data_IF_586773258979
#
_entry.id   IF_586773258979
#
_cell.length_a   1.000
_cell.length_b   1.000
_cell.length_c   1.000
_cell.angle_alpha   90.00
_cell.angle_beta   90.00
_cell.angle_gamma   90.00
#
_symmetry.space_group_name_H-M   'P 1'
#
loop_
_entity.id
_entity.type
_entity.pdbx_description
1 polymer ?
#
# COMPACT_ATOMS: atom_id res chain seq x y z
N UNK A 1 -7.99 -22.71 14.03
CA UNK A 1 -8.12 -21.28 13.91
C UNK A 1 -8.98 -20.93 15.64
N UNK A 2 -8.19 -20.13 16.62
CA UNK A 2 -9.11 -20.26 17.55
C UNK A 2 -10.09 -18.78 17.27
N UNK A 3 -11.24 -18.85 17.49
CA UNK A 3 -12.22 -17.21 17.74
C UNK A 3 -12.09 -17.16 18.95
N UNK A 4 -11.13 -15.98 18.92
CA UNK A 4 -10.96 -15.32 19.78
C UNK A 4 -12.80 -14.15 20.25
N UNK A 5 -13.65 -14.36 21.26
CA UNK A 5 -14.34 -13.40 21.54
C UNK A 5 -14.14 -12.06 21.90
N UNK A 6 -14.73 -11.11 21.12
CA UNK A 6 -14.48 -9.48 20.74
C UNK A 6 -13.84 -8.82 22.23
N UNK A 7 -13.85 -9.83 23.49
CA UNK A 7 -13.21 -9.32 24.56
C UNK A 7 -11.78 -9.96 25.20
N UNK A 8 -11.27 -10.88 24.11
CA UNK A 8 -10.49 -12.02 25.36
C UNK A 8 -9.12 -11.15 24.20
N UNK A 9 -9.22 -10.47 23.20
CA UNK A 9 -7.85 -9.77 22.86
C UNK A 9 -7.61 -8.78 23.36
N UNK A 10 -8.20 -7.76 24.42
CA UNK A 10 -7.95 -6.77 25.12
C UNK A 10 -7.70 -7.18 26.39
N UNK A 11 -7.71 -8.47 27.05
CA UNK A 11 -7.46 -9.07 28.16
C UNK A 11 -6.21 -8.35 28.90
N UNK A 12 -5.45 -8.31 28.10
CA UNK A 12 -4.10 -7.86 28.80
C UNK A 12 -3.50 -6.61 29.44
N UNK A 13 -5.07 -5.70 28.92
CA UNK A 13 -5.14 -4.54 29.78
C UNK A 13 -5.25 -4.71 30.86
N UNK A 14 -5.86 -5.92 31.61
CA UNK A 14 -6.26 -6.31 32.97
C UNK A 14 -5.30 -6.40 33.78
N UNK A 15 -3.66 -7.24 33.06
CA UNK A 15 -2.74 -7.60 33.89
C UNK A 15 -1.74 -6.27 33.50
N UNK A 16 -1.95 -5.36 32.90
CA UNK A 16 -1.39 -3.70 32.84
C UNK A 16 -0.88 -3.06 34.36
N UNK A 17 -0.18 -2.60 35.29
CA UNK A 17 0.21 -1.94 36.32
C UNK A 17 -0.84 -0.82 35.76
N UNK A 18 -1.56 -0.46 36.83
CA UNK A 18 -2.57 0.75 36.93
C UNK A 18 -2.17 2.18 36.93
N UNK A 19 -0.73 1.97 36.85
CA UNK A 19 0.23 3.44 36.48
C UNK A 19 1.23 2.99 36.53
N UNK A 20 1.97 2.78 34.97
CA UNK A 20 3.19 3.35 34.48
C UNK A 20 2.91 4.11 33.48
N UNK A 21 3.96 5.75 33.46
CA UNK A 21 3.32 6.56 32.50
C UNK A 21 4.01 6.57 31.33
N UNK A 22 3.42 5.80 30.57
CA UNK A 22 3.14 5.02 28.99
C UNK A 22 2.75 6.64 28.40
N UNK A 23 3.43 7.30 28.31
CA UNK A 23 2.91 8.66 27.48
C UNK A 23 1.91 8.39 26.32
N UNK A 24 1.41 9.33 26.01
CA UNK A 24 0.03 9.30 25.15
C UNK A 24 0.92 8.95 23.84
N UNK A 25 0.09 7.95 22.50
CA UNK A 25 0.50 7.43 22.20
C UNK A 25 -0.15 7.69 20.48
N UNK A 26 0.17 6.70 19.51
CA UNK A 26 -0.80 7.05 18.29
C UNK A 26 -0.23 5.66 17.83
N UNK A 27 -1.30 5.06 17.00
CA UNK A 27 -1.52 4.09 15.92
C UNK A 27 -1.78 4.37 14.78
N UNK A 28 -0.60 3.46 13.57
CA UNK A 28 -1.01 3.67 12.21
C UNK A 28 -1.36 2.29 11.61
N UNK A 29 -1.96 2.04 10.70
CA UNK A 29 -2.11 0.98 10.11
C UNK A 29 -2.23 0.80 8.95
N UNK A 30 -1.32 -0.01 8.35
CA UNK A 30 -1.57 -0.68 7.01
C UNK A 30 -1.58 -1.75 6.80
N UNK A 31 -3.12 -1.70 5.83
CA UNK A 31 -3.70 -3.23 5.74
C UNK A 31 -3.78 -3.16 4.51
N UNK A 32 -2.75 -4.05 4.04
CA UNK A 32 -3.05 -4.69 2.76
C UNK A 32 -3.95 -5.32 2.25
N UNK A 33 -3.55 -6.63 1.14
CA UNK A 33 -4.18 -8.07 0.81
C UNK A 33 -3.33 -8.88 0.88
N UNK A 34 -2.20 -8.65 1.18
CA UNK A 34 -1.46 -9.74 1.91
C UNK A 34 -1.45 -9.41 3.62
N UNK A 35 -0.69 -8.44 3.99
CA UNK A 35 -0.30 -8.38 5.18
C UNK A 35 -1.11 -7.04 5.81
N UNK A 36 -1.03 -6.60 7.11
CA UNK A 36 -1.39 -5.79 7.95
C UNK A 36 -0.22 -5.30 8.99
N UNK A 37 -0.02 -4.15 9.23
CA UNK A 37 1.03 -3.71 9.96
C UNK A 37 0.35 -2.32 10.65
N UNK A 38 0.88 -2.92 12.01
CA UNK A 38 0.52 -1.71 13.05
C UNK A 38 1.34 -0.92 13.68
N UNK A 39 2.16 0.55 13.74
CA UNK A 39 2.71 0.76 14.17
C UNK A 39 2.15 1.31 15.14
N UNK A 40 3.12 1.98 16.34
CA UNK A 40 2.69 2.13 17.97
C UNK A 40 3.89 3.72 18.17
N UNK A 41 3.50 4.49 18.04
CA UNK A 41 4.59 5.57 18.51
C UNK A 41 4.25 6.72 19.50
N UNK A 42 5.15 6.79 19.74
CA UNK A 42 4.97 8.07 21.20
C UNK A 42 4.62 9.43 20.20
N UNK A 43 3.54 10.05 20.58
CA UNK A 43 3.45 11.49 20.58
C UNK A 43 4.41 12.21 20.54
N UNK A 44 4.87 12.67 19.33
CA UNK A 44 6.22 13.88 19.56
C UNK A 44 5.89 15.21 19.64
N UNK A 45 6.53 15.86 20.44
CA UNK A 45 6.25 17.06 20.54
C UNK A 45 6.80 17.73 19.08
N UNK A 46 6.09 19.01 18.76
CA UNK A 46 5.97 19.76 17.62
C UNK A 46 7.57 19.79 17.48
N UNK A 47 7.97 19.46 16.42
CA UNK A 47 9.12 20.42 16.02
C UNK A 47 9.34 19.56 14.20
N UNK A 48 9.97 20.79 13.65
CA UNK A 48 10.43 20.70 12.38
C UNK A 48 11.60 20.90 12.17
N UNK A 49 12.87 19.54 11.92
CA UNK A 49 12.55 18.53 11.50
C UNK A 49 11.76 17.81 12.52
N UNK A 50 11.33 16.64 12.03
CA UNK A 50 11.10 15.16 13.09
C UNK A 50 11.80 14.53 13.07
N UNK A 51 11.94 13.93 14.07
CA UNK A 51 13.26 12.60 14.60
C UNK A 51 13.41 11.73 13.06
N UNK A 52 14.64 11.42 12.99
CA UNK A 52 14.98 10.70 11.72
C UNK A 52 16.38 9.24 12.39
N UNK A 53 15.39 8.09 12.45
CA UNK A 53 14.44 7.78 12.22
C UNK A 53 13.22 8.20 13.34
N UNK A 54 12.04 8.19 12.86
CA UNK A 54 10.71 8.42 14.03
C UNK A 54 11.13 6.97 14.82
N UNK A 55 10.74 7.34 16.09
CA UNK A 55 10.76 6.03 17.05
C UNK A 55 9.58 5.77 17.25
N UNK A 56 9.70 4.52 16.71
CA UNK A 56 8.33 3.47 16.72
C UNK A 56 8.64 2.78 18.29
N UNK A 57 7.55 3.13 19.32
CA UNK A 57 7.93 1.97 20.75
C UNK A 57 7.35 0.21 20.29
N UNK A 58 6.26 0.19 19.39
CA UNK A 58 6.19 -1.37 18.68
C UNK A 58 5.54 -1.25 17.27
N UNK A 59 5.74 -2.70 17.21
CA UNK A 59 5.42 -2.94 15.30
C UNK A 59 4.72 -4.62 16.13
N UNK A 60 3.51 -4.46 15.02
CA UNK A 60 2.58 -5.81 15.47
C UNK A 60 2.37 -6.31 13.56
N UNK A 61 2.46 -7.57 13.30
CA UNK A 61 1.67 -7.70 11.93
C UNK A 61 1.10 -8.78 11.79
N UNK A 62 -0.18 -8.95 11.13
CA UNK A 62 -1.12 -9.81 11.25
C UNK A 62 -0.98 -10.55 9.37
N UNK A 63 -2.89 -10.60 9.35
CA UNK A 63 -2.75 -11.13 7.98
C UNK A 63 -3.56 -10.12 7.02
N UNK A 64 -3.97 -10.78 6.21
CA UNK A 64 -4.59 -9.91 4.70
C UNK A 64 -6.18 -9.27 6.02
N UNK A 65 -6.48 -7.76 5.68
CA UNK A 65 -7.44 -7.51 6.24
C UNK A 65 -8.14 -6.90 5.05
N UNK A 66 -7.94 -7.33 3.95
CA UNK A 66 -8.70 -7.24 2.85
C UNK A 66 -10.28 -7.66 3.09
N UNK A 67 -11.44 -6.52 3.33
CA UNK A 67 -12.84 -7.30 3.77
C UNK A 67 -12.94 -7.95 2.23
N UNK A 68 -12.68 -7.85 1.13
CA UNK A 68 -13.55 -8.19 -0.22
C UNK A 68 -12.58 -10.03 -0.40
N UNK A 69 -11.26 -9.79 0.52
CA UNK A 69 -10.90 -11.62 0.07
C UNK A 69 -10.88 -12.27 1.49
N UNK A 70 -11.32 -11.98 2.72
CA UNK A 70 -11.24 -12.64 4.04
C UNK A 70 -12.74 -12.19 4.80
N UNK A 71 -13.70 -11.62 3.88
CA UNK A 71 -14.54 -10.61 4.85
C UNK A 71 -14.49 -10.06 5.95
N UNK A 72 -15.30 -9.26 6.39
CA UNK A 72 -15.65 -8.48 7.01
C UNK A 72 -15.28 -8.42 8.24
N UNK A 73 -15.94 -9.77 9.04
CA UNK A 73 -15.72 -10.34 10.58
C UNK A 73 -14.34 -10.37 10.58
N UNK A 74 -13.64 -11.32 9.55
CA UNK A 74 -12.65 -11.80 9.99
C UNK A 74 -11.47 -10.43 9.85
N UNK A 75 -11.83 -10.03 8.67
CA UNK A 75 -10.72 -8.65 8.63
C UNK A 75 -10.89 -7.76 10.26
N UNK A 76 -12.03 -7.32 10.45
CA UNK A 76 -12.03 -6.68 12.11
C UNK A 76 -11.23 -7.36 13.13
N UNK A 77 -11.46 -9.26 13.17
CA UNK A 77 -10.53 -9.92 14.22
C UNK A 77 -9.74 -9.60 13.98
N UNK A 78 -8.62 -10.25 12.76
CA UNK A 78 -7.32 -9.31 12.55
C UNK A 78 -7.25 -7.85 12.87
N UNK A 79 -7.62 -6.64 12.67
CA UNK A 79 -7.27 -5.78 13.10
C UNK A 79 -7.18 -5.85 14.36
N UNK A 80 -8.07 -6.09 14.94
CA UNK A 80 -8.27 -5.70 16.73
C UNK A 80 -6.81 -6.40 17.28
N UNK A 81 -6.23 -7.87 17.15
CA UNK A 81 -5.41 -8.16 17.49
C UNK A 81 -4.45 -7.81 16.56
N UNK A 82 -3.90 -7.18 15.81
CA UNK A 82 -2.72 -5.93 15.24
C UNK A 82 -2.76 -5.56 16.19
N UNK A 83 -3.80 -4.44 16.45
CA UNK A 83 -3.77 -3.20 17.14
C UNK A 83 -3.74 -3.50 19.20
N UNK A 84 -4.31 -4.67 19.92
CA UNK A 84 -4.14 -4.99 20.61
C UNK A 84 -2.83 -5.89 20.77
N UNK A 85 -2.15 -6.15 19.71
CA UNK A 85 -0.72 -6.95 20.03
C UNK A 85 0.45 -5.39 19.95
N UNK A 86 0.25 -4.40 18.84
CA UNK A 86 0.82 -3.54 19.55
C UNK A 86 0.97 -3.05 20.12
N UNK A 87 -0.34 -2.62 21.21
CA UNK A 87 -0.08 -1.88 22.26
C UNK A 87 0.48 -2.71 23.66
N UNK A 88 0.32 -4.25 23.85
CA UNK A 88 0.79 -5.02 24.54
C UNK A 88 2.14 -4.98 24.44
N UNK A 89 2.82 -4.79 23.23
CA UNK A 89 4.46 -4.67 23.17
C UNK A 89 5.04 -3.20 23.05
N UNK A 90 4.35 -2.49 23.34
CA UNK A 90 4.66 -1.00 23.44
C UNK A 90 4.48 -0.52 24.94
N UNK A 91 3.83 -1.58 26.11
CA UNK A 91 3.68 -1.10 27.12
C UNK A 91 2.57 -0.08 27.08
N UNK A 92 1.52 0.15 26.51
CA UNK A 92 0.12 1.12 26.30
C UNK A 92 -0.81 0.09 26.25
N UNK A 93 -2.22 0.98 26.85
CA UNK A 93 -3.40 0.49 26.38
C UNK A 93 -4.08 1.49 25.54
N UNK A 94 -5.13 1.14 25.23
CA UNK A 94 -6.18 1.98 25.02
C UNK A 94 -6.58 3.43 25.11
N UNK A 95 -6.63 3.78 26.90
CA UNK A 95 -6.65 4.39 27.24
C UNK A 95 -5.22 6.31 27.02
N UNK A 96 -4.51 5.05 26.71
CA UNK A 96 -3.07 6.00 26.07
C UNK A 96 -3.20 6.50 24.73
N UNK A 97 -4.06 6.18 23.91
CA UNK A 97 -4.17 6.18 22.54
C UNK A 97 -5.10 7.62 22.41
N UNK A 98 -4.27 8.37 21.47
CA UNK A 98 -4.66 9.52 21.60
C UNK A 98 -5.33 9.92 19.60
N UNK A 99 -4.67 8.89 18.76
CA UNK A 99 -5.06 8.92 17.83
C UNK A 99 -4.79 7.52 16.86
N UNK A 100 -5.73 7.37 16.13
CA UNK A 100 -5.93 6.22 15.29
C UNK A 100 -5.88 6.47 14.01
N UNK A 101 -4.96 6.00 12.29
CA UNK A 101 -5.17 6.13 11.32
C UNK A 101 -4.89 4.67 11.10
N UNK A 102 -6.18 4.23 10.26
CA UNK A 102 -6.36 3.16 9.79
C UNK A 102 -6.57 2.97 8.20
N UNK A 103 -5.08 3.27 7.17
CA UNK A 103 -5.23 3.06 6.45
C UNK A 103 -5.33 1.48 5.12
N UNK A 104 -6.42 1.73 4.53
CA UNK A 104 -6.72 -0.02 4.32
C UNK A 104 -7.16 0.04 3.17
N UNK A 105 -7.02 -0.98 2.75
CA UNK A 105 -7.27 -1.35 1.07
C UNK A 105 -8.58 -1.56 0.94
N UNK A 106 -8.90 -0.92 -0.31
CA UNK A 106 -10.42 -1.03 -0.61
C UNK A 106 -11.32 -0.73 -0.08
N UNK A 107 -11.10 0.45 0.91
CA UNK A 107 -11.96 1.90 1.51
C UNK A 107 -11.89 2.69 0.02
N UNK A 108 -13.08 2.37 -0.56
CA UNK A 108 -13.10 3.56 -1.86
C UNK A 108 -13.99 4.36 -1.59
N UNK A 109 -15.17 3.98 -1.01
CA UNK A 109 -16.45 5.42 -0.73
C UNK A 109 -16.62 5.78 0.53
N UNK A 110 -17.16 6.81 0.94
CA UNK A 110 -17.63 7.33 2.68
C UNK A 110 -18.17 6.75 3.01
N UNK A 111 -18.68 5.41 2.58
CA UNK A 111 -20.11 4.73 3.48
C UNK A 111 -19.12 3.64 3.70
N UNK A 112 -17.90 3.66 3.02
CA UNK A 112 -17.22 2.21 3.58
C UNK A 112 -16.25 3.03 5.14
N UNK A 113 -15.79 4.26 4.84
CA UNK A 113 -14.82 4.82 5.82
C UNK A 113 -15.87 5.12 7.08
N UNK A 114 -16.90 5.39 6.51
CA UNK A 114 -18.29 5.16 7.84
C UNK A 114 -18.41 4.34 8.89
N UNK A 115 -18.59 3.14 8.45
CA UNK A 115 -18.63 1.92 8.54
C UNK A 115 -18.14 1.36 9.39
N UNK A 116 -16.69 1.70 9.33
CA UNK A 116 -15.15 1.38 9.79
C UNK A 116 -14.79 2.33 10.75
N UNK A 117 -15.05 3.93 10.66
CA UNK A 117 -14.84 4.55 11.92
C UNK A 117 -15.66 4.08 12.68
N UNK A 118 -17.36 4.15 13.12
CA UNK A 118 -17.91 3.56 13.42
C UNK A 118 -17.63 2.40 14.84
N UNK A 119 -17.17 1.44 13.94
CA UNK A 119 -16.40 0.45 14.83
C UNK A 119 -15.13 0.59 15.43
N UNK A 120 -14.60 1.58 15.17
CA UNK A 120 -13.45 2.20 16.00
C UNK A 120 -13.77 2.55 17.28
N UNK A 121 -14.92 3.72 16.92
CA UNK A 121 -15.40 4.57 18.37
C UNK A 121 -15.79 3.23 19.32
N UNK A 122 -16.33 1.99 19.00
CA UNK A 122 -16.47 0.87 19.51
C UNK A 122 -15.00 0.74 20.52
N UNK A 123 -14.10 0.47 19.93
CA UNK A 123 -12.84 -0.05 20.40
C UNK A 123 -12.33 1.09 21.17
N UNK A 124 -12.04 2.31 20.68
CA UNK A 124 -11.08 3.20 21.50
C UNK A 124 -11.85 4.01 22.09
N UNK A 125 -11.45 4.83 23.18
CA UNK A 125 -12.09 5.68 24.23
C UNK A 125 -12.89 6.94 23.29
N UNK A 126 -13.55 7.62 23.80
CA UNK A 126 -14.20 8.82 22.95
C UNK A 126 -13.18 10.25 23.03
N UNK A 127 -11.81 10.22 23.61
CA UNK A 127 -11.08 11.35 22.97
C UNK A 127 -10.41 10.54 22.58
N UNK A 128 -9.83 9.57 21.65
CA UNK A 128 -9.12 9.04 20.64
C UNK A 128 -9.86 9.87 19.44
N UNK A 129 -9.00 10.37 18.41
CA UNK A 129 -9.30 10.68 16.97
C UNK A 129 -8.96 9.58 16.26
N UNK A 130 -10.02 9.39 15.00
CA UNK A 130 -10.20 8.13 14.15
C UNK A 130 -10.14 8.82 13.40
N UNK A 131 -8.81 7.91 12.29
CA UNK A 131 -9.00 8.92 10.55
C UNK A 131 -9.44 7.37 9.78
N UNK A 132 -9.90 7.13 8.94
CA UNK A 132 -9.70 5.73 7.83
C UNK A 132 -9.64 6.20 6.52
N UNK A 133 -8.70 6.20 6.45
CA UNK A 133 -7.52 6.25 4.98
C UNK A 133 -7.89 5.00 4.12
N UNK A 134 -7.63 5.53 2.93
CA UNK A 134 -7.41 4.72 1.35
C UNK A 134 -5.33 3.96 2.06
N UNK A 135 -5.46 3.50 1.50
CA UNK A 135 -4.04 2.74 1.82
C UNK A 135 -2.99 3.90 1.33
N UNK A 136 -3.16 3.97 0.14
CA UNK A 136 -2.64 5.29 -1.04
C UNK A 136 -2.29 6.25 0.27
N UNK A 137 -2.72 6.94 0.68
CA UNK A 137 -2.57 7.84 1.85
C UNK A 137 -1.53 8.00 2.61
N UNK A 138 -1.97 6.48 2.90
CA UNK A 138 -0.08 5.68 4.24
C UNK A 138 0.91 5.71 3.29
N UNK A 139 1.23 5.05 2.24
CA UNK A 139 2.43 5.18 1.53
C UNK A 139 2.42 6.75 0.67
N UNK A 140 1.54 7.30 0.31
CA UNK A 140 2.45 8.63 0.11
C UNK A 140 3.13 9.19 1.05
N UNK A 141 2.58 9.38 2.36
CA UNK A 141 2.46 10.22 4.06
C UNK A 141 3.97 9.25 4.38
N UNK A 142 4.63 8.01 3.88
CA UNK A 142 5.43 7.52 4.51
C UNK A 142 6.76 7.88 3.69
N UNK A 143 6.80 7.92 2.52
CA UNK A 143 7.93 8.57 1.61
C UNK A 143 7.81 10.74 1.81
N UNK A 144 6.90 11.11 2.52
CA UNK A 144 6.96 12.51 2.31
C UNK A 144 6.76 13.26 3.99
N UNK A 145 7.03 12.33 4.84
CA UNK A 145 7.27 12.60 6.61
C UNK A 145 5.80 12.79 7.07
N UNK A 146 4.68 12.44 6.62
CA UNK A 146 3.20 12.48 6.98
C UNK A 146 2.53 14.06 6.15
N UNK A 147 3.19 14.38 4.99
CA UNK A 147 2.65 15.40 4.24
C UNK A 147 1.69 14.81 3.01
N UNK A 148 0.65 15.44 3.24
CA UNK A 148 -0.11 15.18 2.18
C UNK A 148 0.12 16.01 0.77
N UNK A 149 1.11 15.75 0.20
CA UNK A 149 1.61 16.56 -1.41
C UNK A 149 1.76 16.02 -2.51
N UNK A 150 1.83 15.53 -3.88
CA UNK A 150 2.41 15.04 -4.38
C UNK A 150 1.40 13.71 -5.47
N UNK A 151 2.42 13.28 -5.52
CA UNK A 151 2.17 11.92 -5.78
C UNK A 151 2.62 10.50 -5.28
N UNK A 152 1.58 9.73 -5.32
CA UNK A 152 2.44 7.90 -4.72
C UNK A 152 1.77 7.34 -6.18
N UNK A 153 3.35 6.12 -6.41
CA UNK A 153 2.84 5.58 -7.38
C UNK A 153 2.62 4.03 -6.28
N UNK A 154 1.81 3.20 -6.64
CA UNK A 154 1.99 1.85 -5.97
C UNK A 154 2.14 0.96 -7.25
N UNK A 155 3.23 -0.13 -6.98
CA UNK A 155 2.94 -1.25 -7.76
C UNK A 155 3.54 -2.53 -7.09
N UNK A 156 2.14 -3.45 -6.72
CA UNK A 156 2.20 -5.00 -6.23
C UNK A 156 1.71 -5.91 -6.75
N UNK A 157 0.58 -6.54 -6.10
CA UNK A 157 -0.14 -7.06 -7.08
C UNK A 157 -0.96 -6.34 -7.61
N UNK A 158 -1.94 -5.93 -7.09
CA UNK A 158 -2.46 -4.10 -8.12
C UNK A 158 -1.59 -3.23 -8.39
N UNK A 159 -1.96 -2.11 -9.01
CA UNK A 159 -1.87 -0.39 -9.09
C UNK A 159 -2.28 0.49 -8.43
N UNK A 160 -1.75 1.37 -8.32
CA UNK A 160 -2.49 2.90 -8.26
C UNK A 160 -1.96 3.65 -7.93
N UNK A 161 -2.01 4.50 -9.14
CA UNK A 161 -1.93 6.20 -8.58
C UNK A 161 -2.75 6.89 -8.15
N UNK A 162 -1.80 7.74 -6.73
CA UNK A 162 -2.94 8.66 -6.33
C UNK A 162 -2.27 9.95 -5.84
N UNK A 163 -2.68 11.23 -5.62
CA UNK A 163 -1.84 12.40 -5.64
C UNK A 163 -3.15 13.19 -4.92
N UNK A 164 -2.18 13.91 -3.76
CA UNK A 164 -3.10 15.38 -3.64
C UNK A 164 -2.05 16.69 -3.96
N UNK A 165 -2.56 18.05 -3.83
CA UNK A 165 -2.34 19.47 -3.71
C UNK A 165 -2.24 19.59 -1.86
N UNK A 166 -1.48 20.93 -2.18
CA UNK A 166 -1.31 21.35 -1.10
C UNK A 166 -2.59 22.07 -0.14
N UNK A 167 -3.39 22.37 -1.09
CA UNK A 167 -4.73 22.92 -0.57
C UNK A 167 -6.18 21.48 -1.14
N UNK A 168 -5.71 20.21 -0.53
CA UNK A 168 -6.21 18.97 -0.40
C UNK A 168 -6.92 18.27 -1.36
N UNK A 169 -6.80 19.04 -2.78
CA UNK A 169 -7.39 18.31 -3.48
C UNK A 169 -7.07 17.03 -3.95
N UNK A 170 -7.38 16.07 -4.70
CA UNK A 170 -7.05 14.69 -4.32
C UNK A 170 -7.31 14.24 -5.99
N UNK A 171 -6.55 13.36 -6.54
CA UNK A 171 -6.85 13.02 -7.65
C UNK A 171 -6.17 11.41 -7.78
N UNK A 172 -7.15 10.20 -8.67
CA UNK A 172 -6.57 8.91 -8.65
C UNK A 172 -6.05 8.20 -10.03
N UNK A 173 -6.05 7.93 -10.64
CA UNK A 173 -5.70 6.91 -11.52
C UNK A 173 -5.51 5.01 -11.77
N UNK A 174 -5.42 4.30 -12.47
CA UNK A 174 -5.50 2.94 -12.21
C UNK A 174 -6.10 2.69 -10.72
N UNK A 175 -5.89 1.57 -10.57
CA UNK A 175 -6.49 0.67 -9.10
C UNK A 175 -8.15 0.43 -9.28
N UNK A 176 -8.78 0.17 -10.40
CA UNK A 176 -9.62 -0.34 -10.75
C UNK A 176 -9.59 -2.16 -10.50
N UNK A 177 -8.77 -2.96 -10.46
CA UNK A 177 -8.41 -4.52 -10.61
C UNK A 177 -7.91 -4.74 -11.45
N UNK A 178 -7.44 -6.13 -12.05
CA UNK A 178 -6.96 -6.49 -12.82
C UNK A 178 -8.15 -6.83 -14.24
N UNK A 179 -9.05 -6.93 -13.96
CA UNK A 179 -10.41 -6.87 -15.43
C UNK A 179 -10.64 -5.34 -15.72
N UNK A 180 -10.31 -4.47 -15.11
CA UNK A 180 -10.18 -3.32 -15.38
C UNK A 180 -9.32 -2.62 -15.64
N UNK A 181 -8.13 -3.27 -16.10
CA UNK A 181 -6.76 -2.52 -17.03
C UNK A 181 -5.92 -2.48 -15.99
N UNK A 182 -5.40 -3.10 -14.82
CA UNK A 182 -4.28 -2.75 -13.31
C UNK A 182 -3.33 -3.57 -14.81
N UNK A 183 -2.82 -2.87 -15.46
CA UNK A 183 -2.11 -3.71 -16.47
C UNK A 183 -0.57 -3.45 -16.11
N UNK A 184 -0.15 -2.51 -15.30
CA UNK A 184 1.22 -2.24 -14.56
C UNK A 184 1.85 -2.93 -12.99
N UNK A 185 0.29 -3.85 -12.56
CA UNK A 185 0.70 -4.49 -11.53
C UNK A 185 1.36 -5.72 -11.84
N UNK A 186 1.65 -6.17 -10.74
CA UNK A 186 2.05 -7.81 -10.70
C UNK A 186 1.02 -8.70 -11.30
N UNK A 187 0.02 -9.11 -10.97
CA UNK A 187 -0.93 -9.73 -11.29
C UNK A 187 -1.33 -9.37 -13.28
N UNK A 188 -1.23 -7.71 -13.59
CA UNK A 188 -1.15 -7.86 -14.97
C UNK A 188 0.20 -7.85 -15.88
N UNK A 189 1.05 -8.00 -15.42
CA UNK A 189 2.29 -8.57 -16.01
C UNK A 189 2.48 -9.85 -16.21
N UNK A 190 2.16 -10.76 -14.95
CA UNK A 190 1.96 -12.15 -15.10
C UNK A 190 1.01 -12.74 -15.91
N UNK A 191 -0.31 -11.95 -15.87
CA UNK A 191 -1.28 -12.37 -16.95
C UNK A 191 -1.09 -12.55 -17.94
N UNK A 192 -0.41 -11.14 -19.10
CA UNK A 192 0.12 -11.02 -19.82
C UNK A 192 1.04 -12.12 -20.61
N UNK A 193 1.86 -12.39 -19.28
CA UNK A 193 3.16 -13.68 -19.78
C UNK A 193 2.49 -15.09 -19.43
N UNK A 194 0.98 -15.03 -18.98
CA UNK A 194 0.28 -16.56 -19.16
C UNK A 194 0.32 -16.66 -20.47
N UNK A 195 -1.00 -15.24 -20.97
CA UNK A 195 -1.67 -14.98 -22.19
C UNK A 195 -0.38 -15.37 -23.48
N UNK A 196 0.85 -14.57 -23.30
CA UNK A 196 1.77 -14.70 -24.65
C UNK A 196 2.32 -16.74 -24.32
N UNK A 197 2.12 -17.27 -23.18
CA UNK A 197 2.77 -18.94 -22.57
C UNK A 197 1.46 -19.61 -23.75
N UNK A 198 0.07 -19.39 -23.54
CA UNK A 198 -0.64 -19.73 -24.61
C UNK A 198 -1.01 -19.22 -25.77
N UNK A 199 -0.80 -18.16 -26.62
CA UNK A 199 -0.39 -18.05 -27.83
C UNK A 199 0.39 -18.36 -28.22
N UNK A 200 1.39 -18.55 -27.71
CA UNK A 200 2.89 -19.36 -28.15
C UNK A 200 2.55 -20.88 -28.18
N UNK A 201 1.45 -21.28 -27.62
CA UNK A 201 1.33 -22.91 -27.39
C UNK A 201 0.21 -23.22 -28.64
N UNK A 202 -0.88 -22.32 -29.03
CA UNK A 202 -1.57 -22.37 -29.92
C UNK A 202 -1.28 -21.92 -31.19
N UNK A 203 -0.41 -21.17 -31.49
CA UNK A 203 0.34 -20.72 -32.74
C UNK A 203 -0.25 -19.40 -32.85
N UNK A 204 -0.70 -18.54 -32.31
CA UNK A 204 -1.10 -17.05 -32.70
C UNK A 204 -0.08 -16.30 -32.50
N UNK A 205 0.98 -16.46 -31.13
CA UNK A 205 2.24 -15.83 -30.67
C UNK A 205 3.68 -16.44 -31.26
N UNK A 206 4.66 -15.42 -30.77
CA UNK A 206 5.51 -16.05 -31.03
C UNK A 206 6.02 -17.33 -30.09
N UNK A 207 7.09 -17.91 -30.53
CA UNK A 207 7.88 -18.68 -29.17
C UNK A 207 8.78 -17.68 -28.11
N UNK A 208 8.71 -18.45 -26.90
CA UNK A 208 8.87 -17.50 -25.78
C UNK A 208 9.57 -18.19 -24.49
N UNK A 209 10.54 -17.94 -23.90
CA UNK A 209 10.63 -18.42 -23.14
C UNK A 209 10.30 -18.67 -21.94
N UNK A 210 9.19 -18.05 -21.57
CA UNK A 210 8.21 -17.58 -20.96
C UNK A 210 7.38 -19.01 -21.04
N UNK A 211 7.14 -20.12 -21.84
CA UNK A 211 6.64 -21.03 -21.73
C UNK A 211 7.58 -22.19 -21.03
N UNK A 212 8.61 -22.44 -21.26
CA UNK A 212 9.22 -23.41 -20.43
C UNK A 212 9.81 -23.03 -18.99
N UNK A 213 9.88 -21.66 -18.97
CA UNK A 213 10.45 -20.85 -17.44
C UNK A 213 9.05 -20.66 -16.72
N UNK A 214 7.85 -20.47 -16.93
CA UNK A 214 6.50 -20.59 -16.38
C UNK A 214 6.21 -22.05 -15.84
N UNK A 215 5.92 -23.17 -16.71
CA UNK A 215 5.73 -24.53 -16.85
C UNK A 215 6.96 -25.12 -15.79
N UNK A 216 8.03 -24.74 -15.61
CA UNK A 216 9.02 -25.62 -14.97
C UNK A 216 9.16 -24.64 -13.18
N UNK A 217 8.45 -23.48 -13.58
CA UNK A 217 7.94 -23.00 -12.10
C UNK A 217 6.97 -23.02 -11.11
N UNK A 218 5.88 -23.54 -12.13
CA UNK A 218 4.82 -23.93 -11.55
C UNK A 218 4.30 -25.69 -11.39
N UNK A 219 5.70 -26.51 -11.76
CA UNK A 219 5.70 -27.95 -12.39
C UNK A 219 5.19 -28.51 -12.89
N UNK A 220 4.71 -28.16 -13.89
CA UNK A 220 3.02 -28.32 -15.05
C UNK A 220 4.13 -29.26 -16.36
N UNK A 221 3.59 -30.31 -16.64
CA UNK A 221 4.25 -30.86 -18.09
C UNK A 221 4.04 -30.40 -19.15
N UNK A 222 2.54 -29.87 -19.22
CA UNK A 222 2.19 -29.09 -20.31
C UNK A 222 1.65 -27.85 -20.71
N UNK A 223 1.34 -27.14 -21.09
CA UNK A 223 0.41 -25.84 -21.56
C UNK A 223 -0.72 -25.99 -21.15
N UNK A 224 -1.31 -27.06 -21.66
CA UNK A 224 -2.61 -27.43 -21.74
C UNK A 224 -3.20 -26.93 -19.61
N UNK A 225 -2.53 -27.57 -18.85
CA UNK A 225 -2.36 -27.57 -17.05
C UNK A 225 -2.81 -26.73 -16.78
N UNK A 226 -2.30 -25.24 -18.15
CA UNK A 226 -2.31 -24.08 -17.16
C UNK A 226 -3.82 -23.28 -17.00
N UNK A 227 -4.97 -23.97 -17.82
CA UNK A 227 -6.27 -23.86 -17.57
C UNK A 227 -6.87 -24.61 -16.28
N UNK A 228 -6.16 -25.57 -16.05
CA UNK A 228 -6.84 -26.25 -14.78
C UNK A 228 -5.94 -25.73 -13.71
N UNK A 229 -4.72 -25.34 -13.47
CA UNK A 229 -3.83 -24.25 -12.44
C UNK A 229 -4.85 -22.81 -12.23
N UNK A 230 -5.43 -22.15 -13.48
CA UNK A 230 -5.38 -20.85 -13.42
C UNK A 230 -6.81 -20.37 -12.72
N UNK A 231 -7.67 -21.30 -13.36
CA UNK A 231 -8.99 -21.45 -12.50
C UNK A 231 -9.47 -22.02 -11.49
N UNK A 232 -8.46 -23.09 -10.55
CA UNK A 232 -8.72 -23.63 -9.84
C UNK A 232 -8.19 -23.06 -8.39
N UNK A 233 -7.59 -21.84 -8.69
CA UNK A 233 -7.22 -20.86 -7.10
C UNK A 233 -7.45 -19.15 -7.92
N UNK A 234 -8.23 -18.16 -7.58
CA UNK A 234 -8.67 -16.94 -7.87
C UNK A 234 -7.76 -15.95 -7.75
N UNK A 235 -6.85 -15.93 -6.74
CA UNK A 235 -5.88 -15.55 -5.54
C UNK A 235 -4.70 -14.47 -6.64
N UNK A 236 -5.10 -13.56 -6.62
CA UNK A 236 -4.39 -12.40 -7.77
C UNK A 236 -3.03 -12.33 -7.23
N UNK A 237 -2.90 -12.62 -5.96
CA UNK A 237 -0.77 -13.13 -5.43
C UNK A 237 -0.81 -14.39 -5.98
N UNK A 238 -1.49 -15.07 -6.36
CA UNK A 238 -0.64 -16.48 -6.94
C UNK A 238 0.10 -16.18 -8.06
N UNK A 239 -1.00 -15.30 -8.77
CA UNK A 239 -1.06 -14.27 -10.52
C UNK A 239 0.43 -14.01 -10.13
N UNK A 240 0.47 -13.02 -9.49
CA UNK A 240 1.31 -12.06 -9.36
C UNK A 240 3.30 -12.40 -9.29
N UNK A 241 2.37 -13.53 -8.33
CA UNK A 241 4.43 -14.32 -7.98
C UNK A 241 4.86 -15.06 -9.32
N UNK A 242 5.02 -14.93 -10.18
CA UNK A 242 5.58 -15.36 -11.60
C UNK A 242 5.99 -13.70 -12.13
N UNK A 243 5.77 -12.85 -11.23
CA UNK A 243 6.53 -11.82 -12.22
C UNK A 243 8.07 -11.86 -11.79
N UNK A 244 8.81 -12.65 -11.29
CA UNK A 244 9.98 -13.23 -11.24
C UNK A 244 10.56 -13.51 -12.33
N UNK A 245 9.62 -14.63 -12.76
CA UNK A 245 9.78 -15.41 -13.83
C UNK A 245 10.15 -14.98 -15.28
N UNK A 246 8.98 -13.81 -15.36
CA UNK A 246 8.79 -13.21 -16.81
C UNK A 246 10.56 -11.78 -16.98
N UNK A 247 10.64 -11.10 -15.26
CA UNK A 247 11.85 -10.29 -15.24
C UNK A 247 13.09 -11.39 -15.79
N UNK A 248 13.07 -12.74 -15.06
CA UNK A 248 14.49 -13.44 -15.44
C UNK A 248 14.21 -13.79 -16.94
N UNK A 249 13.01 -13.94 -17.51
CA UNK A 249 13.21 -14.52 -19.46
C UNK A 249 13.63 -13.15 -19.64
N UNK A 250 13.25 -11.71 -19.14
CA UNK A 250 13.78 -10.42 -20.05
C UNK A 250 14.96 -10.35 -20.48
N UNK A 251 15.36 -10.55 -18.97
CA UNK A 251 17.30 -10.60 -18.67
C UNK A 251 17.86 -11.50 -19.84
N UNK A 252 17.11 -12.83 -19.53
CA UNK A 252 18.05 -13.63 -20.73
C UNK A 252 17.25 -13.54 -22.21
N UNK A 253 16.83 -12.08 -22.51
CA UNK A 253 16.87 -11.84 -24.25
C UNK A 253 15.24 -11.98 -24.35
N UNK A 254 14.56 -12.43 -23.77
CA UNK A 254 12.97 -13.20 -24.45
C UNK A 254 12.57 -11.58 -24.86
N UNK A 255 12.37 -11.46 -25.86
CA UNK A 255 11.53 -10.42 -26.78
C UNK A 255 10.15 -10.08 -25.84
N UNK A 256 9.42 -11.26 -25.80
CA UNK A 256 7.90 -10.85 -25.46
C UNK A 256 7.78 -10.68 -24.19
N UNK A 257 8.69 -11.28 -22.77
CA UNK A 257 9.42 -10.99 -21.69
C UNK A 257 9.33 -9.40 -21.87
N UNK A 258 10.56 -9.08 -22.68
CA UNK A 258 10.46 -7.75 -22.44
C UNK A 258 9.67 -6.89 -22.72
N UNK A 259 8.99 -6.95 -24.02
CA UNK A 259 7.65 -5.89 -24.45
C UNK A 259 6.35 -6.17 -23.54
N UNK A 260 6.38 -6.89 -22.58
CA UNK A 260 5.36 -6.82 -21.76
C UNK A 260 5.89 -6.23 -20.87
N UNK A 261 6.79 -6.10 -19.92
CA UNK A 261 8.10 -5.27 -19.12
C UNK A 261 7.37 -3.77 -19.54
N UNK A 262 8.00 -3.54 -20.93
CA UNK A 262 8.11 -1.96 -21.24
C UNK A 262 6.46 -1.17 -21.11
N UNK A 263 5.61 -2.14 -21.80
CA UNK A 263 4.48 -2.04 -21.80
C UNK A 263 4.03 -1.90 -20.74
N UNK A 264 4.12 -2.97 -19.26
CA UNK A 264 3.81 -2.50 -17.50
C UNK A 264 4.64 -0.78 -17.43
N UNK A 265 5.79 -0.81 -17.69
CA UNK A 265 6.46 0.44 -17.26
C UNK A 265 5.55 2.06 -18.05
N UNK A 266 5.08 2.12 -19.49
CA UNK A 266 3.81 2.85 -20.08
C UNK A 266 2.48 3.00 -19.49
N UNK A 267 2.13 1.78 -18.91
CA UNK A 267 0.78 1.94 -17.91
C UNK A 267 0.92 2.48 -16.88
N UNK A 268 2.57 2.27 -16.07
CA UNK A 268 2.34 2.77 -14.95
C UNK A 268 2.56 4.39 -14.98
N UNK A 269 3.77 4.80 -15.72
CA UNK A 269 3.72 6.05 -16.62
C UNK A 269 2.31 6.83 -16.80
N UNK A 270 1.31 6.20 -17.57
CA UNK A 270 0.45 7.24 -18.09
C UNK A 270 -0.67 7.39 -16.90
N UNK A 271 -0.37 6.43 -15.52
CA UNK A 271 -1.38 6.47 -14.70
C UNK A 271 -0.26 7.67 -13.72
N UNK A 272 0.58 8.09 -13.33
CA UNK A 272 1.12 8.93 -12.70
C UNK A 272 1.23 10.37 -13.64
N UNK A 273 1.53 10.56 -14.74
CA UNK A 273 1.03 11.31 -15.64
C UNK A 273 -0.66 12.03 -15.63
N UNK A 274 -2.21 10.84 -15.44
CA UNK A 274 -3.35 11.95 -15.27
C UNK A 274 -3.55 11.89 -14.08
N UNK A 275 -2.89 11.29 -13.13
CA UNK A 275 -2.92 12.41 -11.78
C UNK A 275 -2.36 13.42 -11.67
N UNK A 276 -0.90 13.84 -12.14
CA UNK A 276 0.00 14.87 -12.11
C UNK A 276 -0.61 16.16 -12.65
N UNK A 277 -1.79 15.68 -14.42
CA UNK A 277 -2.22 16.52 -15.00
C UNK A 277 -3.92 17.17 -14.50
N UNK A 278 -4.34 16.35 -13.75
CA UNK A 278 -5.82 16.18 -13.16
C UNK A 278 -5.62 17.46 -12.23
N UNK A 279 -4.41 17.16 -11.02
CA UNK A 279 -4.00 18.02 -10.07
C UNK A 279 -3.02 19.48 -10.46
N UNK A 280 -2.42 19.46 -11.40
CA UNK A 280 -1.56 20.61 -11.96
C UNK A 280 -0.74 20.11 -10.75
N UNK A 281 0.32 19.68 -10.03
CA UNK A 281 1.87 19.23 -9.79
C UNK A 281 2.53 19.90 -9.79
N UNK A 282 2.39 19.42 -11.31
CA UNK A 282 3.98 20.51 -12.06
C UNK A 282 3.94 21.99 -12.25
N UNK A 283 2.90 22.65 -11.79
CA UNK A 283 2.73 23.75 -12.04
C UNK A 283 2.14 24.22 -13.34
N UNK A 284 1.70 25.36 -13.78
CA UNK A 284 1.44 26.07 -14.91
C UNK A 284 2.87 25.84 -16.59
N UNK A 285 4.02 26.35 -15.73
CA UNK A 285 5.17 25.73 -16.91
C UNK A 285 5.41 24.73 -16.67
N UNK A 286 5.00 23.53 -15.88
CA UNK A 286 5.43 22.09 -16.23
C UNK A 286 6.40 21.70 -15.18
N UNK A 287 6.91 22.50 -14.26
CA UNK A 287 8.46 22.24 -13.80
C UNK A 287 8.60 22.35 -12.70
N UNK A 288 7.48 22.66 -11.60
CA UNK A 288 7.42 22.56 -10.23
C UNK A 288 7.96 21.35 -9.42
N UNK A 289 8.20 21.36 -8.43
CA UNK A 289 8.72 20.39 -7.85
C UNK A 289 7.59 19.91 -7.01
N UNK A 290 7.53 18.28 -6.82
CA UNK A 290 6.54 17.55 -6.50
C UNK A 290 7.36 16.08 -6.39
N UNK A 291 6.83 15.67 -5.02
CA UNK A 291 7.17 14.25 -4.71
C UNK A 291 6.49 13.17 -4.94
N UNK A 292 7.25 12.34 -5.90
CA UNK A 292 6.50 10.96 -6.08
C UNK A 292 6.79 9.86 -5.83
N UNK A 293 6.46 9.39 -4.84
CA UNK A 293 6.39 8.20 -3.81
C UNK A 293 6.07 7.11 -4.49
N UNK A 294 7.20 5.90 -4.29
CA UNK A 294 7.29 4.92 -5.07
C UNK A 294 7.06 3.81 -4.37
N UNK A 295 5.90 2.63 -4.20
CA UNK A 295 6.05 1.90 -3.26
C UNK A 295 5.42 0.41 -3.68
N UNK A 296 5.72 -0.75 -3.77
CA UNK A 296 5.64 -2.07 -3.87
C UNK A 296 6.65 -2.72 -4.35
N UNK A 297 6.14 -4.35 -4.57
CA UNK A 297 7.48 -4.88 -5.18
C UNK A 297 7.45 -5.12 -6.47
N UNK A 298 6.79 -4.26 -7.26
CA UNK A 298 7.56 -4.39 -8.82
C UNK A 298 8.04 -3.08 -8.83
N UNK A 299 8.40 -2.17 -8.03
CA UNK A 299 8.83 -1.07 -7.64
C UNK A 299 9.95 -0.88 -7.28
N UNK A 300 10.27 -2.54 -7.14
CA UNK A 300 11.61 -2.44 -5.83
C UNK A 300 12.79 -2.62 -6.63
N UNK A 301 13.78 -2.27 -6.09
CA UNK A 301 15.36 -2.15 -6.96
C UNK A 301 15.71 -3.72 -7.53
N UNK A 302 15.45 -4.14 -8.65
CA UNK A 302 16.66 -4.95 -9.45
C UNK A 302 17.74 -4.58 -10.19
N UNK A 303 18.60 -5.15 -9.72
CA UNK A 303 19.74 -5.19 -10.35
C UNK A 303 20.02 -5.62 -12.22
N UNK A 304 19.10 -6.24 -12.43
CA UNK A 304 19.08 -6.61 -13.75
C UNK A 304 18.57 -6.08 -14.93
N UNK A 305 17.20 -5.84 -14.61
CA UNK A 305 15.98 -5.21 -14.86
C UNK A 305 14.99 -4.59 -14.29
N UNK A 306 15.30 -2.96 -13.85
CA UNK A 306 14.54 -2.64 -12.88
C UNK A 306 12.87 -1.39 -13.64
N UNK A 307 11.56 -2.42 -13.45
CA UNK A 307 10.64 -1.27 -13.88
C UNK A 307 10.58 0.01 -13.09
N UNK A 308 10.75 0.17 -12.09
CA UNK A 308 10.88 1.37 -10.82
C UNK A 308 11.67 2.57 -11.74
N UNK A 309 13.14 1.91 -12.10
CA UNK A 309 13.86 2.93 -12.83
C UNK A 309 13.58 3.43 -14.08
N UNK A 310 12.89 2.28 -14.94
CA UNK A 310 12.34 2.91 -16.16
C UNK A 310 11.46 3.73 -15.86
N UNK A 311 10.24 3.61 -14.96
CA UNK A 311 8.97 4.62 -14.90
C UNK A 311 9.61 5.87 -14.24
N UNK A 312 10.61 6.10 -13.29
CA UNK A 312 11.38 7.13 -12.93
C UNK A 312 12.05 8.04 -14.03
N UNK A 313 12.82 7.16 -15.01
CA UNK A 313 13.40 8.04 -16.24
C UNK A 313 12.34 8.05 -17.53
N UNK A 314 10.87 7.16 -17.56
CA UNK A 314 10.09 8.05 -18.59
C UNK A 314 9.59 9.37 -17.83
N UNK A 315 8.85 9.19 -16.60
CA UNK A 315 8.39 10.43 -15.89
C UNK A 315 9.31 11.65 -15.85
N UNK A 316 10.32 11.18 -15.42
CA UNK A 316 11.19 12.32 -15.45
C UNK A 316 11.48 13.27 -16.80
N UNK A 317 11.49 12.68 -17.68
CA UNK A 317 11.15 13.25 -19.03
C UNK A 317 10.06 14.43 -19.59
N UNK A 318 8.76 13.46 -19.18
CA UNK A 318 7.43 14.41 -18.91
C UNK A 318 7.64 15.47 -18.32
N UNK A 319 8.00 15.02 -16.88
CA UNK A 319 7.83 16.21 -15.62
C UNK A 319 9.50 16.14 -15.10
N UNK A 320 10.51 17.13 -15.28
CA UNK A 320 11.60 17.43 -14.74
C UNK A 320 11.92 17.73 -12.93
N UNK A 321 10.26 18.21 -12.94
CA UNK A 321 10.23 18.71 -11.13
C UNK A 321 9.80 17.43 -10.79
N UNK A 322 9.78 16.15 -11.19
CA UNK A 322 8.93 15.34 -10.23
C UNK A 322 10.60 14.85 -9.29
N UNK A 323 10.62 14.67 -7.90
CA UNK A 323 11.19 14.15 -7.44
C UNK A 323 11.28 12.86 -6.49
N UNK A 324 11.72 11.55 -7.16
CA UNK A 324 11.29 10.08 -7.13
C UNK A 324 11.33 9.97 -5.73
N UNK A 325 10.83 9.02 -4.61
CA UNK A 325 11.16 9.10 -3.57
C UNK A 325 10.81 7.47 -3.28
N UNK A 326 12.07 6.73 -2.96
CA UNK A 326 11.47 5.18 -2.34
C UNK A 326 11.39 5.27 -1.04
N UNK A 327 10.61 4.98 0.21
CA UNK A 327 10.48 5.31 1.56
C UNK A 327 11.41 4.16 2.19
N UNK A 328 11.80 4.57 2.69
CA UNK A 328 12.72 4.25 4.17
C UNK A 328 11.90 3.43 5.03
N UNK A 329 10.55 3.60 5.30
CA UNK A 329 10.04 3.22 6.58
C UNK A 329 8.60 2.64 5.76
N UNK A 330 7.64 2.06 6.31
CA UNK A 330 6.60 1.16 6.07
C UNK A 330 5.63 1.91 6.12
N UNK A 331 4.60 2.02 5.18
CA UNK A 331 3.29 2.60 5.14
C UNK A 331 2.20 2.99 6.40
N UNK A 332 2.29 2.25 7.28
CA UNK A 332 2.19 2.16 8.36
C UNK A 332 2.41 3.29 9.45
N UNK A 333 3.88 3.57 8.99
CA UNK A 333 4.29 4.55 9.76
C UNK A 333 4.04 5.82 8.91
N UNK A 334 3.71 6.04 7.32
CA UNK A 334 2.91 7.10 7.27
C UNK A 334 1.72 7.13 7.97
N UNK A 335 0.78 5.99 8.16
CA UNK A 335 -0.85 6.36 8.56
C UNK A 335 -0.34 6.79 9.96
N UNK A 336 0.77 6.58 11.26
CA UNK A 336 0.78 6.76 12.21
C UNK A 336 1.07 8.35 11.99
N UNK A 337 1.96 9.20 10.92
CA UNK A 337 2.33 10.59 10.76
C UNK A 337 1.21 11.57 10.27
N UNK A 338 0.15 10.89 9.43
CA UNK A 338 -1.23 11.07 9.23
C UNK A 338 -1.45 11.56 10.57
N UNK A 339 -2.26 10.62 11.26
CA UNK A 339 -2.75 10.81 12.62
C UNK A 339 -1.96 12.01 13.37
N UNK A 340 -0.93 12.02 13.40
CA UNK A 340 -0.03 13.03 14.38
C UNK A 340 -0.15 14.31 13.70
N UNK A 341 -0.21 14.56 12.36
CA UNK A 341 -0.51 15.61 11.45
C UNK A 341 -1.69 16.48 12.30
N UNK A 342 -2.89 15.18 11.42
CA UNK A 342 -4.55 15.74 11.92
C UNK A 342 -4.33 15.91 13.36
N UNK A 343 -3.99 15.80 14.40
CA UNK A 343 -3.94 15.94 15.66
C UNK A 343 -3.43 17.02 15.34
N UNK A 344 -2.52 18.03 15.35
CA UNK A 344 -1.71 19.34 15.24
C UNK A 344 -2.85 19.79 14.82
N UNK A 345 -3.62 20.29 13.33
CA UNK A 345 -3.93 20.76 12.64
C UNK A 345 -5.11 21.40 13.33
N UNK A 346 -5.70 20.59 14.04
CA UNK A 346 -6.88 20.64 14.76
C UNK A 346 -6.94 21.09 16.43
N UNK A 347 -5.69 20.80 16.83
CA UNK A 347 -5.30 21.60 18.22
C UNK A 347 -4.66 23.16 17.69
N UNK A 348 -3.99 23.58 17.00
CA UNK A 348 -3.96 24.79 16.41
C UNK A 348 -5.20 25.50 16.09
N UNK A 349 -5.94 25.19 15.13
CA UNK A 349 -7.04 25.41 15.17
C UNK A 349 -8.46 26.30 16.17
N UNK A 350 -8.24 25.34 17.02
CA UNK A 350 -8.77 25.41 18.31
C UNK A 350 -7.74 26.38 19.18
N UNK A 351 -6.69 26.47 19.45
CA UNK A 351 -6.03 27.77 20.38
C UNK A 351 -6.51 28.89 19.39
N UNK A 352 -6.30 28.81 18.20
CA UNK A 352 -7.09 30.33 17.64
C UNK A 352 -8.23 30.57 18.01
N UNK A 353 -8.94 29.50 17.92
CA UNK A 353 -10.91 30.19 18.51
C UNK A 353 -10.76 30.52 19.70
N UNK A 354 -9.84 30.14 20.60
CA UNK A 354 -10.26 30.62 22.17
C UNK A 354 -9.66 31.88 23.00
#
# INVERSE_FOLDING_TARGET
MKRYRNGEVWDFENQMPVAAGAGDVILGLDGGTTSTVCICMPILPFSDPLPDPVPILARAVAGCTNHNSVGEAAARDTLEQVMAEALAKSGSNRSAVRAVCLAVSGVNHPTDQQRILDWLRDVFPSNARLYVQNDAVAALACGTLGKLHGCVLIAGTGTIAYGFTEDGREARAAGAGPTLGDWGSGYGIAAQALTAVIRAHDGRGPHTMLMSSILGKLGLSSPDELIGWTYADPSWARIAALVPVVVCCAIAGDEVANKILFDSVEELRLSVKAVVQRLGLCGPEGKDSFPLVMVGGVLDENKRWDIGEEVIKCISKDYPGAVPIRPKVEPAVGAALVAWNFCMKESLENAFKS
#
